data_IF_248781868267
#
_entry.id   IF_248781868267
#
_cell.length_a   1.000
_cell.length_b   1.000
_cell.length_c   1.000
_cell.angle_alpha   90.00
_cell.angle_beta   90.00
_cell.angle_gamma   90.00
#
_symmetry.space_group_name_H-M   'P 1'
#
loop_
_entity.id
_entity.type
_entity.pdbx_description
1 polymer ?
#
# COMPACT_ATOMS: atom_id res chain seq x y z
N UNK A 1 -12.99 -38.06 70.86
CA UNK A 1 -12.15 -37.22 70.89
C UNK A 1 -11.63 -35.63 69.95
N UNK A 2 -11.76 -34.74 70.80
CA UNK A 2 -12.04 -33.47 70.30
C UNK A 2 -10.69 -32.88 70.11
N UNK A 3 -10.41 -32.08 69.55
CA UNK A 3 -9.00 -31.14 69.84
C UNK A 3 -8.20 -29.95 68.59
N UNK A 4 -8.77 -29.15 69.29
CA UNK A 4 -7.60 -27.75 68.64
C UNK A 4 -7.37 -27.12 67.28
N UNK A 5 -8.46 -26.14 67.15
CA UNK A 5 -8.18 -25.04 66.72
C UNK A 5 -6.26 -24.47 66.75
N UNK A 6 -5.84 -23.80 65.32
CA UNK A 6 -5.43 -22.49 65.33
C UNK A 6 -4.94 -21.97 64.00
N UNK A 7 -5.63 -20.60 64.12
CA UNK A 7 -5.72 -19.65 63.27
C UNK A 7 -4.35 -19.04 63.55
N UNK A 8 -4.00 -18.51 62.58
CA UNK A 8 -3.15 -17.96 62.00
C UNK A 8 -3.11 -16.12 61.11
N UNK A 9 -3.65 -15.18 62.35
CA UNK A 9 -3.53 -14.06 61.76
C UNK A 9 -2.15 -12.83 61.46
N UNK A 10 -2.61 -12.07 61.11
CA UNK A 10 -1.13 -11.29 61.11
C UNK A 10 -0.53 -11.08 59.19
N UNK A 11 -0.55 -9.82 58.52
CA UNK A 11 -0.53 -8.58 59.13
C UNK A 11 -0.83 -7.59 57.77
N UNK A 12 -1.94 -6.47 58.27
CA UNK A 12 -2.11 -5.57 57.30
C UNK A 12 -1.04 -4.62 57.37
N UNK A 13 -0.30 -4.26 56.80
CA UNK A 13 0.61 -3.04 56.47
C UNK A 13 0.12 -2.23 55.37
N UNK A 14 -0.33 -0.84 55.77
CA UNK A 14 -0.88 0.18 54.91
C UNK A 14 0.12 0.69 54.09
N UNK A 15 0.22 0.68 52.96
CA UNK A 15 1.17 1.33 51.92
C UNK A 15 0.87 2.53 51.36
N UNK A 16 -0.04 3.66 52.34
CA UNK A 16 0.03 5.08 52.01
C UNK A 16 1.25 5.40 51.26
N UNK A 17 1.49 5.82 50.31
CA UNK A 17 2.30 7.14 49.85
C UNK A 17 2.23 7.60 48.14
N UNK A 18 1.78 8.78 47.66
CA UNK A 18 2.06 9.39 46.72
C UNK A 18 1.22 8.87 45.73
N UNK A 19 -0.34 9.84 45.81
CA UNK A 19 -0.53 10.24 44.78
C UNK A 19 0.01 11.07 43.38
N UNK A 20 0.99 10.72 42.45
CA UNK A 20 1.56 10.85 41.15
C UNK A 20 0.55 10.93 40.28
N UNK A 21 -0.69 11.68 40.24
CA UNK A 21 -1.50 12.41 39.41
C UNK A 21 -0.92 12.51 38.44
N UNK A 22 0.27 12.10 36.95
CA UNK A 22 0.35 12.93 36.56
C UNK A 22 -0.74 12.80 35.26
N UNK A 23 -1.75 13.65 35.15
CA UNK A 23 -2.28 14.72 34.21
C UNK A 23 -1.74 14.54 32.82
N UNK A 24 -2.03 13.36 31.96
CA UNK A 24 -2.05 13.28 30.95
C UNK A 24 -3.37 13.76 30.43
N UNK A 25 -2.45 15.83 30.25
CA UNK A 25 -2.89 16.21 29.19
C UNK A 25 -2.54 15.84 28.11
N UNK A 26 -4.14 15.47 26.96
CA UNK A 26 -3.92 14.96 26.01
C UNK A 26 -3.36 16.55 24.95
N UNK A 27 -2.12 16.50 24.81
CA UNK A 27 -1.98 17.54 23.79
C UNK A 27 -3.12 16.82 22.49
N UNK A 28 -3.92 17.04 22.03
CA UNK A 28 -4.34 17.35 21.11
C UNK A 28 -3.79 18.14 20.11
N UNK A 29 -2.39 17.66 19.18
CA UNK A 29 -1.33 18.46 18.49
C UNK A 29 -2.55 19.24 17.57
N UNK A 30 -3.17 20.52 18.01
CA UNK A 30 -3.55 21.36 16.81
C UNK A 30 -2.30 21.73 15.89
N UNK A 31 -2.44 20.51 14.79
CA UNK A 31 -1.98 20.53 13.45
C UNK A 31 -2.58 21.73 13.32
N UNK A 32 -2.06 22.82 13.09
CA UNK A 32 -2.44 23.90 12.52
C UNK A 32 -1.07 23.98 11.64
N UNK A 33 -1.84 23.08 9.95
CA UNK A 33 -0.56 23.56 9.10
C UNK A 33 -1.22 24.40 8.62
N UNK A 34 -0.65 26.03 8.03
CA UNK A 34 -0.85 26.41 6.62
C UNK A 34 -0.31 25.88 5.71
N UNK A 35 -0.21 24.81 5.03
CA UNK A 35 0.40 24.36 4.06
C UNK A 35 -0.81 23.30 3.51
N UNK A 36 -1.03 23.10 2.75
CA UNK A 36 -2.16 22.32 1.83
C UNK A 36 -2.58 21.19 1.91
N UNK A 37 -2.83 20.48 2.82
CA UNK A 37 -2.64 19.35 3.40
C UNK A 37 -2.36 18.27 2.49
N UNK A 38 -1.37 17.48 2.16
CA UNK A 38 -0.62 16.09 1.47
C UNK A 38 -1.93 15.02 1.51
N UNK A 39 -2.50 14.93 0.47
CA UNK A 39 -3.22 13.99 0.19
C UNK A 39 -3.36 12.72 0.30
N UNK A 40 -1.66 12.34 0.24
CA UNK A 40 -1.45 11.21 0.10
C UNK A 40 -0.60 10.92 1.56
N UNK A 41 -0.89 9.82 2.07
CA UNK A 41 -0.20 9.49 3.87
C UNK A 41 -0.33 7.90 3.92
N UNK A 42 0.69 7.90 4.93
CA UNK A 42 0.74 6.34 5.50
C UNK A 42 0.62 5.99 6.77
N UNK A 43 -0.39 4.74 6.91
CA UNK A 43 -1.15 4.41 8.16
C UNK A 43 0.60 4.67 9.16
N UNK A 44 -0.45 4.50 10.73
CA UNK A 44 1.01 3.54 11.78
C UNK A 44 0.91 2.07 11.47
N UNK A 45 0.53 1.50 10.95
CA UNK A 45 0.51 0.22 10.80
C UNK A 45 1.25 -0.63 9.89
N UNK A 46 2.06 0.63 8.79
CA UNK A 46 3.21 0.03 7.82
C UNK A 46 4.40 0.68 8.95
N UNK A 47 4.89 -0.31 8.89
CA UNK A 47 6.42 -0.15 9.79
C UNK A 47 7.41 0.75 8.80
N UNK A 48 8.24 1.33 10.11
CA UNK A 48 9.36 2.34 9.14
C UNK A 48 10.07 1.48 8.76
N UNK A 49 10.47 0.09 8.60
CA UNK A 49 11.47 -0.52 7.61
C UNK A 49 10.62 -0.14 6.06
N UNK A 50 9.24 -0.33 6.00
CA UNK A 50 8.15 -0.64 5.26
C UNK A 50 8.40 0.77 4.44
N UNK A 51 7.93 1.87 5.20
CA UNK A 51 8.07 3.18 4.32
C UNK A 51 9.25 3.58 3.79
N UNK A 52 10.00 3.51 4.26
CA UNK A 52 12.00 3.25 3.48
C UNK A 52 11.41 2.54 1.99
N UNK A 53 11.29 1.18 2.46
CA UNK A 53 11.20 0.41 1.19
C UNK A 53 10.26 1.16 -0.16
N UNK A 54 9.19 1.53 0.39
CA UNK A 54 8.27 2.07 -0.53
C UNK A 54 9.02 3.42 -0.99
N UNK A 55 9.36 4.61 -0.18
CA UNK A 55 10.09 5.45 -0.71
C UNK A 55 11.06 5.62 -1.80
N UNK A 56 12.02 4.27 -1.22
CA UNK A 56 13.15 4.21 -2.16
C UNK A 56 12.53 3.50 -3.64
N UNK A 57 11.79 3.01 -3.64
CA UNK A 57 11.04 2.33 -4.72
C UNK A 57 10.52 3.27 -5.68
N UNK A 58 9.50 4.19 -5.14
CA UNK A 58 9.22 5.40 -5.50
C UNK A 58 10.36 6.34 -5.83
N UNK A 59 11.01 6.66 -5.27
CA UNK A 59 12.34 7.48 -5.48
C UNK A 59 13.30 7.56 -6.54
N UNK A 60 13.17 5.99 -6.48
CA UNK A 60 14.28 5.20 -7.91
C UNK A 60 13.46 5.29 -9.22
N UNK A 61 11.92 4.94 -9.09
CA UNK A 61 11.28 5.02 -10.01
C UNK A 61 10.85 6.80 -10.64
N UNK A 62 10.79 7.59 -9.55
CA UNK A 62 10.59 9.26 -10.33
C UNK A 62 11.38 9.87 -10.23
N UNK A 63 13.21 9.32 -9.53
CA UNK A 63 14.15 10.01 -9.61
C UNK A 63 14.36 11.05 -8.57
N UNK A 64 13.35 11.06 -7.63
CA UNK A 64 12.92 12.28 -6.72
C UNK A 64 13.87 12.25 -5.42
N UNK A 65 15.48 12.12 -5.69
CA UNK A 65 15.77 11.79 -4.22
C UNK A 65 15.14 12.10 -3.08
N UNK A 66 14.80 13.34 -2.85
CA UNK A 66 14.08 13.90 -1.52
C UNK A 66 12.20 12.89 -1.29
N UNK A 67 12.10 12.41 -2.15
CA UNK A 67 10.84 11.67 -1.56
C UNK A 67 10.87 10.58 -0.76
N UNK A 68 9.88 11.14 0.38
CA UNK A 68 10.75 10.48 1.89
C UNK A 68 8.37 10.90 2.29
N UNK A 69 8.49 10.04 3.21
CA UNK A 69 7.30 10.18 4.34
C UNK A 69 8.42 10.61 5.39
N UNK A 70 7.09 11.81 5.72
CA UNK A 70 7.36 13.13 6.91
C UNK A 70 6.90 11.65 8.47
N UNK A 71 7.14 12.94 9.09
CA UNK A 71 7.45 11.97 10.74
C UNK A 71 5.63 11.91 11.21
N UNK A 72 4.66 12.40 10.54
CA UNK A 72 3.10 12.20 10.06
C UNK A 72 2.50 11.13 9.31
N UNK A 73 3.66 10.42 8.37
CA UNK A 73 2.93 9.58 7.71
C UNK A 73 2.98 10.09 6.36
N UNK A 74 3.09 11.55 6.17
CA UNK A 74 2.45 12.12 4.70
C UNK A 74 3.96 12.18 4.08
N UNK A 75 3.31 11.62 2.38
CA UNK A 75 4.54 11.50 1.86
C UNK A 75 5.24 13.03 0.81
N UNK A 76 6.35 13.37 1.21
CA UNK A 76 6.79 14.64 0.57
C UNK A 76 7.42 14.26 -0.56
N UNK A 77 7.60 14.85 -1.72
CA UNK A 77 8.14 14.91 -3.02
C UNK A 77 9.96 15.58 -3.14
N UNK A 78 10.02 16.39 -2.37
CA UNK A 78 10.70 17.44 -1.80
C UNK A 78 10.72 18.15 -2.58
N UNK A 79 11.84 19.04 -2.94
CA UNK A 79 12.23 20.55 -3.86
C UNK A 79 12.97 20.38 -4.59
N UNK A 80 14.00 19.14 -5.18
CA UNK A 80 15.12 19.21 -5.96
C UNK A 80 14.82 18.75 -7.30
N UNK A 81 15.53 19.30 -8.08
CA UNK A 81 15.47 18.96 -9.44
C UNK A 81 15.62 17.33 -9.62
N UNK A 82 15.07 16.67 -10.28
CA UNK A 82 15.01 15.09 -10.71
C UNK A 82 16.60 15.38 -11.47
N UNK A 83 16.99 14.31 -11.44
CA UNK A 83 18.55 13.65 -11.94
C UNK A 83 18.09 12.47 -13.28
N UNK A 84 17.38 11.93 -12.80
CA UNK A 84 17.09 10.79 -13.64
C UNK A 84 15.39 10.33 -13.37
N UNK A 85 14.74 9.21 -13.77
CA UNK A 85 13.45 8.41 -13.27
C UNK A 85 12.64 9.26 -14.25
N UNK A 86 11.06 8.34 -13.99
CA UNK A 86 10.12 8.78 -15.71
C UNK A 86 9.58 10.38 -14.86
N UNK A 87 9.33 11.09 -15.53
CA UNK A 87 8.36 12.04 -15.77
C UNK A 87 7.22 11.65 -15.32
N UNK A 88 6.39 11.29 -16.26
CA UNK A 88 5.44 10.69 -16.09
C UNK A 88 4.88 10.13 -14.43
N UNK A 89 6.01 9.31 -13.82
CA UNK A 89 6.05 8.64 -12.30
C UNK A 89 5.21 10.28 -11.37
N UNK A 90 6.66 10.97 -12.23
CA UNK A 90 6.79 12.94 -10.85
C UNK A 90 5.51 13.06 -10.80
N UNK A 91 4.70 13.46 -12.22
CA UNK A 91 3.39 14.21 -12.82
C UNK A 91 2.53 13.32 -12.00
N UNK A 92 2.62 11.90 -11.82
CA UNK A 92 1.49 11.00 -11.00
C UNK A 92 1.31 11.66 -9.65
N UNK A 93 2.78 11.14 -9.28
CA UNK A 93 3.13 11.38 -7.64
C UNK A 93 3.08 12.90 -7.29
N UNK A 94 2.86 13.57 -7.90
CA UNK A 94 2.50 15.21 -7.87
C UNK A 94 0.96 15.61 -7.75
N UNK A 95 0.20 14.81 -8.55
CA UNK A 95 -1.22 14.92 -8.76
C UNK A 95 -1.87 13.87 -7.90
N UNK A 96 -1.30 13.00 -7.21
CA UNK A 96 -1.43 12.57 -6.11
C UNK A 96 -1.73 13.23 -4.99
N UNK A 97 -0.39 14.10 -4.77
CA UNK A 97 0.18 14.52 -3.53
C UNK A 97 -0.66 16.00 -3.37
N UNK A 98 -1.09 16.15 -4.68
CA UNK A 98 -1.67 18.20 -4.34
C UNK A 98 -2.98 18.13 -4.80
N UNK A 99 -3.54 16.73 -5.39
CA UNK A 99 -5.05 16.45 -5.86
C UNK A 99 -6.07 17.08 -4.33
N UNK A 100 -7.66 16.54 -5.01
CA UNK A 100 -8.66 17.03 -4.37
C UNK A 100 -8.94 15.65 -3.58
N UNK A 101 -8.40 14.25 -3.88
CA UNK A 101 -8.85 12.84 -3.11
C UNK A 101 -7.51 12.45 -2.34
N UNK A 102 -8.19 12.24 -1.10
CA UNK A 102 -7.08 11.85 -0.20
C UNK A 102 -6.83 10.28 -0.43
N UNK A 103 -5.84 9.83 -0.11
CA UNK A 103 -5.17 8.62 -0.23
C UNK A 103 -4.26 8.22 0.58
N UNK A 104 -4.85 7.06 1.28
CA UNK A 104 -4.19 6.24 2.24
C UNK A 104 -3.44 4.94 2.26
N UNK A 105 -2.30 4.98 2.14
CA UNK A 105 -1.53 3.42 2.36
C UNK A 105 -1.75 2.99 3.33
N UNK A 106 -2.08 1.32 3.41
CA UNK A 106 -2.10 0.60 4.29
C UNK A 106 -1.61 -0.86 4.69
N UNK A 107 -0.45 -1.12 5.56
CA UNK A 107 -0.12 -2.40 5.53
C UNK A 107 -1.11 -4.09 5.32
N UNK A 108 -0.95 -4.37 4.24
CA UNK A 108 -1.99 -5.66 4.08
C UNK A 108 -1.45 -6.98 4.15
N UNK A 109 -0.45 -7.00 4.23
CA UNK A 109 0.98 -8.60 4.76
C UNK A 109 0.25 -9.65 5.35
N UNK A 110 -0.02 -10.43 4.03
CA UNK A 110 -0.64 -11.97 4.45
C UNK A 110 -2.10 -11.80 4.22
N UNK A 111 -2.85 -10.19 4.45
CA UNK A 111 -4.12 -10.40 3.77
C UNK A 111 -4.19 -11.48 2.86
N UNK A 112 -4.91 -12.59 2.58
CA UNK A 112 -6.09 -13.40 1.79
C UNK A 112 -6.62 -12.79 0.72
N UNK A 113 -7.41 -11.78 0.99
CA UNK A 113 -7.97 -11.13 -0.27
C UNK A 113 -7.22 -9.47 -1.09
N UNK A 114 -6.10 -9.08 -0.70
CA UNK A 114 -5.04 -8.52 -1.27
C UNK A 114 -4.03 -9.58 -1.95
N UNK A 115 -3.58 -9.12 -2.93
CA UNK A 115 -2.83 -10.15 -3.77
C UNK A 115 -1.08 -9.66 -3.57
N UNK A 116 -1.02 -8.21 -4.47
CA UNK A 116 0.32 -7.43 -4.08
C UNK A 116 -0.53 -5.92 -3.57
N UNK A 117 -0.87 -4.95 -4.52
CA UNK A 117 -2.12 -4.02 -3.87
C UNK A 117 -3.45 -4.33 -4.37
N UNK A 118 -4.48 -3.25 -3.70
CA UNK A 118 -5.36 -3.06 -4.16
C UNK A 118 -5.85 -1.89 -3.42
N UNK A 119 -7.14 -0.40 -4.42
CA UNK A 119 -7.05 0.20 -3.86
C UNK A 119 -8.51 0.06 -3.76
N UNK A 120 -9.40 0.63 -2.58
CA UNK A 120 -11.05 0.95 -1.99
C UNK A 120 -11.17 2.17 -1.99
N UNK A 121 -12.44 2.30 -1.84
CA UNK A 121 -13.15 3.75 -1.35
C UNK A 121 -13.17 3.62 0.18
N UNK A 122 -12.78 4.56 0.14
CA UNK A 122 -12.45 5.14 2.47
C UNK A 122 -14.12 5.56 2.79
N UNK A 123 -14.10 5.53 3.89
CA UNK A 123 -15.52 6.22 4.47
C UNK A 123 -14.65 6.61 5.89
N UNK A 124 -15.71 8.25 6.29
CA UNK A 124 -14.82 8.80 6.80
C UNK A 124 -15.76 8.35 8.35
N UNK A 125 -14.94 8.05 9.09
CA UNK A 125 -15.82 7.72 10.51
C UNK A 125 -17.15 8.81 11.17
N UNK A 126 -16.87 10.32 10.47
CA UNK A 126 -17.73 11.06 10.92
C UNK A 126 -18.30 11.72 9.49
N UNK A 127 -19.58 11.73 9.32
CA UNK A 127 -20.14 12.48 8.24
C UNK A 127 -19.91 14.12 8.13
N UNK A 128 -18.68 14.67 7.63
CA UNK A 128 -19.21 15.92 7.54
C UNK A 128 -19.34 16.02 5.86
N UNK A 129 -20.64 16.94 5.51
CA UNK A 129 -20.89 17.02 4.27
C UNK A 129 -19.60 17.90 3.04
N UNK A 130 -18.58 18.35 4.05
CA UNK A 130 -18.03 18.79 2.89
C UNK A 130 -16.18 18.00 2.98
N UNK A 131 -16.28 16.49 3.23
CA UNK A 131 -15.02 15.68 3.39
C UNK A 131 -14.48 15.62 1.71
N UNK A 132 -13.19 15.65 1.60
CA UNK A 132 -12.64 14.85 -0.07
C UNK A 132 -13.08 13.53 -0.21
N UNK A 133 -13.14 12.81 -1.00
CA UNK A 133 -13.26 11.50 -1.50
C UNK A 133 -11.74 11.02 -0.79
N UNK A 134 -11.98 9.77 -0.26
CA UNK A 134 -11.30 9.17 0.50
C UNK A 134 -10.89 7.68 -0.26
N UNK A 135 -9.86 7.04 -0.24
CA UNK A 135 -9.11 6.20 -0.86
C UNK A 135 -8.14 5.14 0.11
N UNK A 136 -8.53 3.69 -0.02
CA UNK A 136 -7.18 3.08 1.34
C UNK A 136 -6.10 2.13 0.16
N UNK A 137 -5.18 2.69 -0.41
CA UNK A 137 -4.34 1.53 -1.09
C UNK A 137 -3.81 0.69 0.05
N UNK A 138 -3.86 -0.93 -0.08
CA UNK A 138 -4.03 -1.98 0.51
C UNK A 138 -2.40 -2.53 0.17
N UNK A 139 -1.54 -2.72 0.77
CA UNK A 139 -0.27 -3.32 0.22
C UNK A 139 0.32 -4.51 0.78
N UNK A 140 0.17 -5.66 0.33
CA UNK A 140 0.98 -6.87 0.92
C UNK A 140 2.50 -6.66 0.67
N UNK A 141 2.93 -6.21 1.48
CA UNK A 141 4.52 -6.47 1.39
C UNK A 141 5.48 -7.56 1.22
N UNK A 142 4.29 -8.36 2.02
CA UNK A 142 5.15 -9.96 1.82
C UNK A 142 4.98 -10.66 1.08
N UNK A 143 4.03 -10.29 0.05
CA UNK A 143 4.33 -10.49 -1.43
C UNK A 143 5.38 -10.39 -1.91
N UNK A 144 5.72 -9.45 -2.10
CA UNK A 144 7.01 -8.53 -2.82
C UNK A 144 8.32 -9.09 -2.19
N UNK A 145 8.16 -9.99 -1.20
CA UNK A 145 9.42 -10.39 -0.65
C UNK A 145 9.70 -11.78 -1.53
N UNK A 146 8.35 -12.64 -1.77
CA UNK A 146 8.12 -13.90 -2.24
C UNK A 146 8.70 -13.79 -3.73
N UNK A 147 8.96 -12.94 -4.74
CA UNK A 147 9.15 -12.47 -6.06
C UNK A 147 10.37 -13.02 -6.50
N UNK A 148 10.33 -13.69 -7.57
CA UNK A 148 11.57 -14.81 -8.04
C UNK A 148 11.39 -14.87 -9.81
N UNK A 149 12.15 -14.39 -10.12
CA UNK A 149 12.41 -14.18 -11.98
C UNK A 149 13.36 -13.54 -12.07
N UNK A 150 13.74 -13.25 -13.79
CA UNK A 150 15.04 -12.34 -14.54
C UNK A 150 14.63 -10.88 -13.52
N UNK A 151 16.38 -10.73 -13.43
CA UNK A 151 16.29 -9.24 -12.54
C UNK A 151 15.55 -7.87 -13.41
N UNK A 152 15.68 -7.81 -14.52
CA UNK A 152 14.79 -7.13 -15.34
C UNK A 152 13.24 -7.15 -15.23
N UNK A 153 12.48 -7.86 -14.98
CA UNK A 153 11.41 -8.13 -14.61
C UNK A 153 11.44 -7.72 -13.22
N UNK A 154 12.14 -8.08 -12.16
CA UNK A 154 11.90 -7.42 -10.75
C UNK A 154 12.40 -6.05 -10.46
N UNK A 155 13.00 -5.29 -11.82
CA UNK A 155 13.48 -3.83 -11.51
C UNK A 155 11.67 -2.97 -11.89
N UNK A 156 11.20 -3.96 -13.06
CA UNK A 156 9.89 -3.49 -13.24
C UNK A 156 8.44 -3.67 -12.37
N UNK A 157 8.78 -4.49 -11.40
CA UNK A 157 7.48 -5.55 -10.81
C UNK A 157 7.84 -4.88 -9.18
N UNK A 158 7.80 -4.08 -8.55
CA UNK A 158 8.30 -3.76 -7.03
C UNK A 158 7.27 -3.03 -6.64
N UNK A 159 6.77 -3.05 -5.01
CA UNK A 159 6.11 -2.08 -4.52
C UNK A 159 5.67 -0.71 -5.19
N UNK A 160 6.86 -0.26 -5.97
CA UNK A 160 6.96 1.20 -6.07
C UNK A 160 5.67 1.52 -7.07
N UNK A 161 6.17 0.24 -8.34
CA UNK A 161 5.44 0.28 -9.08
C UNK A 161 3.70 -0.13 -9.12
N UNK A 162 3.71 -0.68 -7.80
CA UNK A 162 1.95 -1.19 -7.41
C UNK A 162 1.38 -0.02 -7.13
N UNK A 163 2.07 0.37 -6.46
CA UNK A 163 1.55 1.51 -5.80
C UNK A 163 1.25 2.72 -6.69
N UNK A 164 2.34 2.88 -7.83
CA UNK A 164 1.88 3.89 -8.77
C UNK A 164 0.16 3.28 -10.02
N UNK A 165 0.75 2.14 -10.01
CA UNK A 165 -0.48 1.66 -10.55
C UNK A 165 -2.11 2.11 -10.08
N UNK A 166 -2.11 1.80 -8.12
CA UNK A 166 -3.17 2.30 -7.62
C UNK A 166 -3.24 3.21 -7.67
N UNK A 167 -2.30 4.28 -7.68
CA UNK A 167 -2.53 5.65 -7.48
C UNK A 167 -2.78 6.12 -8.73
N UNK A 168 -2.71 5.26 -9.57
CA UNK A 168 -3.36 6.03 -11.34
C UNK A 168 -4.87 5.90 -11.65
N UNK A 169 -5.31 4.53 -10.87
CA UNK A 169 -6.52 4.59 -10.45
C UNK A 169 -7.06 5.52 -9.99
N UNK A 170 -6.67 5.70 -8.75
CA UNK A 170 -7.24 7.36 -8.11
C UNK A 170 -6.93 8.26 -8.61
N UNK A 171 -6.18 8.83 -8.82
CA UNK A 171 -5.76 10.20 -9.67
C UNK A 171 -6.42 10.51 -11.52
N UNK A 172 -6.16 9.19 -12.24
CA UNK A 172 -6.78 9.72 -13.62
C UNK A 172 -8.15 8.65 -13.43
N UNK A 173 -8.32 7.68 -12.44
CA UNK A 173 -9.93 7.24 -13.01
C UNK A 173 -9.80 6.17 -13.85
N UNK A 174 -8.88 5.58 -14.27
CA UNK A 174 -8.16 4.72 -15.34
C UNK A 174 -8.50 3.32 -14.87
N UNK A 175 -9.04 2.41 -15.95
CA UNK A 175 -9.41 0.77 -15.23
C UNK A 175 -8.66 0.10 -15.61
N UNK A 176 -8.42 -1.05 -14.95
CA UNK A 176 -7.99 -2.23 -15.32
C UNK A 176 -8.44 -2.88 -16.51
N UNK A 177 -7.87 -3.59 -17.42
CA UNK A 177 -8.34 -4.14 -18.54
C UNK A 177 -9.23 -5.62 -18.28
N UNK A 178 -10.59 -5.34 -18.71
CA UNK A 178 -10.89 -6.43 -18.61
C UNK A 178 -11.05 -7.89 -19.34
N UNK A 179 -10.49 -7.31 -20.31
CA UNK A 179 -9.81 -8.43 -21.52
C UNK A 179 -8.13 -8.95 -21.45
N UNK A 180 -8.13 -10.23 -21.68
CA UNK A 180 -7.22 -10.87 -21.38
C UNK A 180 -5.66 -10.65 -23.06
N UNK A 181 -6.19 -9.67 -23.54
CA UNK A 181 -5.72 -9.14 -24.88
C UNK A 181 -5.21 -8.07 -25.14
N UNK A 182 -5.58 -7.17 -23.74
CA UNK A 182 -5.27 -5.64 -24.27
C UNK A 182 -4.81 -5.40 -22.20
N UNK A 183 -3.92 -4.56 -22.38
CA UNK A 183 -2.76 -3.74 -20.98
C UNK A 183 -4.40 -3.14 -20.34
N UNK A 184 -4.75 -2.02 -20.96
CA UNK A 184 -6.10 -1.41 -20.73
C UNK A 184 -5.22 0.05 -20.14
N UNK A 185 -6.28 0.85 -19.81
CA UNK A 185 -5.46 2.43 -19.54
C UNK A 185 -4.24 2.37 -18.44
N UNK A 186 -5.00 1.89 -17.41
CA UNK A 186 -3.88 1.80 -16.57
C UNK A 186 -2.53 1.21 -16.45
N UNK A 187 -2.51 0.19 -17.20
CA UNK A 187 -1.42 -0.58 -17.36
C UNK A 187 -0.51 0.19 -18.66
N UNK A 188 -1.31 0.59 -19.35
CA UNK A 188 -0.61 2.16 -20.87
C UNK A 188 0.44 2.93 -20.15
N UNK A 189 -0.45 3.36 -19.21
CA UNK A 189 0.57 4.75 -18.57
C UNK A 189 1.46 4.36 -17.63
N UNK A 190 1.69 2.88 -16.70
CA UNK A 190 2.22 2.19 -15.82
C UNK A 190 3.85 2.12 -16.95
N UNK A 191 3.14 1.36 -18.35
CA UNK A 191 4.32 1.37 -19.47
C UNK A 191 4.89 2.46 -20.00
N UNK A 192 4.36 3.03 -19.87
CA UNK A 192 4.75 4.25 -20.23
C UNK A 192 6.37 5.05 -19.80
N UNK A 193 5.62 4.95 -18.33
CA UNK A 193 6.84 4.95 -17.08
C UNK A 193 7.95 4.52 -17.41
N UNK A 194 7.78 2.89 -17.59
CA UNK A 194 8.88 2.22 -17.79
C UNK A 194 9.92 2.12 -18.82
N UNK A 195 8.99 2.85 -19.96
CA UNK A 195 9.55 2.91 -21.54
C UNK A 195 10.79 4.03 -21.33
N UNK A 196 10.43 5.10 -20.29
CA UNK A 196 11.17 6.24 -19.84
C UNK A 196 12.74 5.91 -18.95
N UNK A 197 12.28 4.50 -18.41
CA UNK A 197 13.41 3.86 -17.82
C UNK A 197 13.80 2.90 -18.78
N UNK A 198 13.67 2.63 -19.83
CA UNK A 198 14.05 1.48 -20.54
C UNK A 198 14.00 0.15 -19.52
N UNK A 199 12.58 -0.40 -18.77
CA UNK A 199 12.43 -1.51 -18.36
C UNK A 199 11.30 -2.52 -19.33
N UNK A 200 11.22 -3.56 -18.82
CA UNK A 200 10.23 -4.44 -19.58
C UNK A 200 8.87 -3.93 -19.31
N UNK A 201 8.11 -4.18 -20.31
CA UNK A 201 6.79 -3.84 -20.25
C UNK A 201 5.75 -4.82 -19.60
N UNK A 202 4.45 -4.46 -19.55
CA UNK A 202 3.86 -6.01 -19.43
C UNK A 202 3.00 -5.73 -20.70
N UNK A 203 2.86 -6.61 -21.47
CA UNK A 203 1.88 -7.30 -22.58
C UNK A 203 0.62 -7.39 -22.29
N UNK A 204 0.68 -8.53 -21.08
CA UNK A 204 -0.61 -9.03 -20.78
C UNK A 204 -1.05 -8.91 -18.86
N UNK A 205 -1.83 -8.25 -18.51
CA UNK A 205 -2.76 -8.27 -17.27
C UNK A 205 -2.87 -9.40 -16.54
N UNK A 206 -3.13 -10.96 -17.16
CA UNK A 206 -2.98 -11.79 -16.59
C UNK A 206 -1.75 -12.87 -16.82
N UNK A 207 -1.56 -13.68 -16.09
CA UNK A 207 0.02 -14.27 -15.61
C UNK A 207 -0.84 -15.99 -15.88
N UNK A 208 -0.27 -16.57 -17.12
CA UNK A 208 -0.88 -17.98 -17.42
C UNK A 208 -0.22 -18.76 -16.90
N UNK A 209 -0.47 -20.02 -15.58
CA UNK A 209 0.48 -21.00 -15.39
C UNK A 209 1.01 -21.57 -15.85
N UNK A 210 0.87 -22.07 -17.81
CA UNK A 210 1.41 -22.28 -17.71
C UNK A 210 2.80 -21.97 -18.54
N UNK A 211 4.14 -22.75 -18.97
CA UNK A 211 4.89 -22.53 -19.77
C UNK A 211 4.99 -22.05 -21.27
N UNK A 212 4.91 -20.92 -21.76
CA UNK A 212 4.26 -20.33 -23.25
C UNK A 212 6.04 -21.67 -23.83
N UNK A 213 5.37 -22.51 -24.22
CA UNK A 213 6.40 -23.10 -25.09
C UNK A 213 6.66 -22.76 -26.37
N UNK A 214 7.39 -21.31 -27.00
CA UNK A 214 7.58 -20.78 -28.07
C UNK A 214 8.72 -20.64 -28.26
N UNK A 215 9.34 -20.81 -29.48
CA UNK A 215 10.66 -20.81 -30.01
C UNK A 215 10.81 -18.92 -31.13
N UNK A 216 10.14 -18.34 -30.40
CA UNK A 216 10.11 -16.89 -30.85
C UNK A 216 10.83 -16.56 -30.21
N UNK A 217 11.77 -15.04 -30.37
CA UNK A 217 12.94 -14.07 -29.54
C UNK A 217 12.09 -13.00 -29.37
N UNK A 218 11.09 -13.31 -28.45
CA UNK A 218 10.18 -12.25 -27.77
C UNK A 218 10.27 -13.26 -26.15
N UNK A 219 10.98 -11.86 -25.66
CA UNK A 219 12.04 -12.78 -23.86
C UNK A 219 9.74 -12.29 -23.12
N UNK A 220 9.59 -13.03 -23.29
CA UNK A 220 8.24 -12.99 -21.96
C UNK A 220 9.17 -13.39 -20.63
N UNK A 221 9.29 -12.23 -20.36
CA UNK A 221 9.81 -12.08 -19.33
C UNK A 221 8.74 -12.71 -17.55
N UNK A 222 9.35 -13.73 -17.49
CA UNK A 222 8.71 -14.46 -16.39
C UNK A 222 8.81 -14.26 -14.81
N UNK A 223 7.50 -13.31 -14.36
CA UNK A 223 7.41 -13.51 -13.17
C UNK A 223 6.11 -14.78 -12.30
N UNK A 224 7.43 -15.17 -11.78
CA UNK A 224 6.68 -16.69 -11.26
C UNK A 224 6.45 -16.46 -9.72
N UNK A 225 5.58 -15.91 -9.53
CA UNK A 225 4.70 -16.22 -8.12
C UNK A 225 4.70 -17.65 -7.83
N UNK A 226 5.29 -18.03 -6.74
CA UNK A 226 5.23 -19.35 -5.73
C UNK A 226 3.92 -19.15 -5.07
N UNK A 227 2.91 -19.25 -5.77
CA UNK A 227 1.34 -19.21 -5.72
C UNK A 227 0.53 -20.17 -5.22
N UNK A 228 1.49 -20.84 -4.24
CA UNK A 228 0.27 -22.11 -3.61
C UNK A 228 -1.13 -22.13 -3.33
N UNK A 229 -1.21 -20.58 -2.61
CA UNK A 229 -2.22 -20.21 -1.75
C UNK A 229 -3.31 -19.56 -2.16
N UNK A 230 -3.10 -18.25 -3.52
CA UNK A 230 -4.28 -17.83 -4.21
C UNK A 230 -5.42 -18.25 -5.06
N UNK A 231 -4.84 -19.42 -6.30
CA UNK A 231 -5.77 -20.28 -7.32
C UNK A 231 -6.93 -20.79 -6.50
N UNK A 232 -6.42 -21.07 -5.33
CA UNK A 232 -7.68 -21.76 -4.90
C UNK A 232 -8.93 -20.64 -4.42
N UNK A 233 -8.60 -19.61 -4.60
CA UNK A 233 -9.67 -18.49 -3.97
C UNK A 233 -10.19 -18.01 -4.89
N UNK A 234 -10.29 -17.53 -5.63
CA UNK A 234 -10.91 -16.59 -6.90
C UNK A 234 -12.02 -17.91 -7.20
N UNK A 235 -11.68 -19.34 -7.95
CA UNK A 235 -12.48 -20.20 -7.90
C UNK A 235 -13.97 -20.01 -6.92
N UNK A 236 -13.41 -19.57 -5.66
CA UNK A 236 -15.01 -20.06 -5.11
C UNK A 236 -15.91 -18.78 -4.64
N UNK A 237 -15.44 -17.34 -5.08
CA UNK A 237 -15.93 -16.51 -5.04
C UNK A 237 -16.53 -15.69 -6.63
N UNK A 238 -16.25 -16.89 -7.59
CA UNK A 238 -17.36 -17.01 -9.03
C UNK A 238 -18.13 -17.37 -8.73
N UNK A 239 -19.25 -18.05 -7.75
CA UNK A 239 -19.78 -18.62 -7.75
C UNK A 239 -20.52 -18.38 -6.86
N UNK A 240 -20.91 -17.17 -6.11
CA UNK A 240 -21.47 -16.75 -5.64
C UNK A 240 -22.04 -15.24 -5.09
N UNK A 241 -22.28 -15.04 -5.86
CA UNK A 241 -23.33 -13.50 -6.17
C UNK A 241 -24.21 -13.63 -7.37
N UNK A 242 -25.01 -14.20 -7.29
CA UNK A 242 -26.72 -14.06 -7.85
C UNK A 242 -27.43 -14.12 -7.21
N UNK A 243 -28.58 -12.65 -6.43
CA UNK A 243 -29.14 -13.10 -5.83
C UNK A 243 -29.59 -11.71 -4.75
N UNK A 244 -30.83 -11.06 -5.29
CA UNK A 244 -31.41 -10.51 -4.70
C UNK A 244 -31.39 -8.93 -4.17
N UNK A 245 -31.97 -7.80 -4.39
CA UNK A 245 -33.18 -7.35 -4.79
C UNK A 245 -33.01 -6.03 -5.07
N UNK A 246 -33.84 -4.85 -5.24
CA UNK A 246 -35.62 -4.86 -6.14
C UNK A 246 -35.72 -4.59 -7.33
#
# INVERSE_FOLDING_TARGET
>A
MSLRTRSKAFSSTIGLSCCALILLLGFASGVSAEGEPNQVAVRDNVSQAQRLQLARALNKIAGSPQLRFDETGALRLGNKDPKAGSSMARELLERAVTGARVIILEDASNRSDVAFCSVFPGRWIRNAAHRPAAYVVMIDFADFQKLVGDRRALEAYDVGWAVLHELDHVVNESEDSTSTRESGDCEDHINAMRRELKLPERTEYFYTLFPVSGDGILFPTRLALRLKRAINRRRRNATGSCGMLP
#
